data_IF_361717407707
#
_entry.id   IF_361717407707
#
_cell.length_a   1.000
_cell.length_b   1.000
_cell.length_c   1.000
_cell.angle_alpha   90.00
_cell.angle_beta   90.00
_cell.angle_gamma   90.00
#
_symmetry.space_group_name_H-M   'P 1'
#
loop_
_entity.id
_entity.type
_entity.pdbx_description
1 polymer ?
#
# COMPACT_ATOMS: atom_id res chain seq x y z
N UNK A 1 0.92 -7.87 1.37
CA UNK A 1 1.82 -8.61 2.49
C UNK A 1 0.69 -9.13 3.79
N UNK A 2 0.73 -10.34 3.69
CA UNK A 2 -0.13 -11.14 4.82
C UNK A 2 0.98 -11.15 6.42
N UNK A 3 0.30 -10.48 7.56
CA UNK A 3 0.67 -11.08 9.10
C UNK A 3 0.53 -12.39 8.98
N UNK A 4 1.16 -12.82 10.42
CA UNK A 4 0.80 -14.63 10.96
C UNK A 4 0.05 -13.95 12.20
N UNK A 5 -0.28 -12.82 12.36
CA UNK A 5 -0.78 -12.41 13.41
C UNK A 5 -2.59 -12.20 12.91
N UNK A 6 -3.12 -13.51 13.83
CA UNK A 6 -5.33 -13.74 13.32
C UNK A 6 -5.82 -12.28 13.52
N UNK A 7 -5.10 -11.32 14.25
CA UNK A 7 -5.60 -10.01 14.82
C UNK A 7 -5.34 -8.81 14.11
N UNK A 8 -4.24 -9.15 13.17
CA UNK A 8 -4.02 -8.19 11.75
C UNK A 8 -4.80 -7.13 11.11
N UNK A 9 -4.80 -5.15 11.34
CA UNK A 9 -5.50 -4.66 10.85
C UNK A 9 -5.14 -4.63 9.46
N UNK A 10 -5.94 -4.70 8.18
CA UNK A 10 -5.57 -4.36 7.15
C UNK A 10 -5.24 -2.59 6.97
N UNK A 11 -3.97 -2.76 6.08
CA UNK A 11 -3.25 -1.26 6.19
C UNK A 11 -2.73 -1.27 4.53
N UNK A 12 -3.65 0.05 3.73
CA UNK A 12 -3.00 0.55 2.28
C UNK A 12 -1.97 1.60 3.00
N UNK A 13 -0.81 1.16 1.98
CA UNK A 13 0.17 2.63 1.72
C UNK A 13 0.36 2.79 0.55
N UNK A 14 0.14 4.47 0.60
CA UNK A 14 0.06 5.38 -0.88
C UNK A 14 1.51 5.81 -0.58
N UNK A 15 1.60 6.02 -2.15
CA UNK A 15 3.23 6.65 -2.68
C UNK A 15 2.54 7.57 -3.19
N UNK A 16 3.40 8.65 -3.27
CA UNK A 16 3.34 9.91 -4.18
C UNK A 16 4.78 10.17 -5.16
N UNK A 17 4.03 10.72 -6.22
CA UNK A 17 5.14 11.70 -6.91
C UNK A 17 6.48 12.43 -6.27
N UNK A 18 7.68 12.62 -6.36
CA UNK A 18 8.47 11.68 -7.00
C UNK A 18 8.71 9.91 -6.62
N UNK A 19 8.15 9.31 -5.36
CA UNK A 19 8.11 8.32 -5.07
C UNK A 19 7.62 6.84 -5.73
N UNK A 20 8.29 5.89 -5.05
CA UNK A 20 7.54 4.36 -5.69
C UNK A 20 7.18 3.40 -4.77
N UNK A 21 6.70 2.41 -4.57
CA UNK A 21 6.41 1.34 -3.34
C UNK A 21 7.39 1.15 -2.38
N UNK A 22 8.64 1.47 -3.54
CA UNK A 22 10.20 0.81 -2.88
C UNK A 22 11.06 1.34 -1.79
N UNK A 23 10.05 2.76 -1.34
CA UNK A 23 10.45 3.96 -0.10
C UNK A 23 9.76 2.78 0.97
N UNK A 24 8.36 1.78 0.92
CA UNK A 24 8.18 1.28 2.02
C UNK A 24 8.58 -0.20 2.35
N UNK A 25 9.58 -1.00 1.49
CA UNK A 25 10.37 -1.96 1.58
C UNK A 25 11.28 -2.48 3.15
N UNK A 26 11.43 -1.23 3.83
CA UNK A 26 12.24 -1.31 5.10
C UNK A 26 10.50 -1.49 6.16
N UNK A 27 9.42 -0.84 5.96
CA UNK A 27 8.49 -1.14 6.20
C UNK A 27 7.67 -1.88 6.87
N UNK A 28 8.28 -2.98 5.90
CA UNK A 28 7.28 -4.58 5.83
C UNK A 28 7.41 -5.05 7.20
N UNK A 29 8.32 -5.45 7.50
CA UNK A 29 8.81 -6.14 8.55
C UNK A 29 8.26 -5.62 10.03
N UNK A 30 9.00 -4.61 10.25
CA UNK A 30 8.06 -3.95 11.35
C UNK A 30 6.52 -3.52 11.67
N UNK A 31 5.59 -3.62 10.23
CA UNK A 31 4.22 -3.68 10.66
C UNK A 31 3.61 -4.97 9.94
N UNK A 32 4.55 -6.04 9.53
CA UNK A 32 3.58 -7.23 9.37
C UNK A 32 3.88 -7.94 10.67
N UNK A 33 5.08 -7.90 11.40
CA UNK A 33 5.22 -8.84 12.67
C UNK A 33 6.04 -7.62 13.65
N UNK A 34 5.49 -6.71 14.28
CA UNK A 34 5.84 -6.53 15.61
C UNK A 34 6.62 -6.59 16.86
N UNK A 35 7.24 -5.86 17.57
CA UNK A 35 7.48 -6.25 18.78
C UNK A 35 6.29 -6.90 19.58
N UNK A 36 6.31 -7.95 20.87
CA UNK A 36 5.16 -7.97 21.47
C UNK A 36 4.55 -7.14 22.03
N UNK A 37 3.43 -7.35 21.89
CA UNK A 37 1.52 -6.66 22.54
C UNK A 37 2.04 -4.99 21.41
N UNK A 38 2.69 -5.03 20.34
CA UNK A 38 2.51 -4.31 19.41
C UNK A 38 1.10 -4.56 18.07
N UNK A 39 0.83 -3.47 17.43
CA UNK A 39 -0.08 -4.09 16.19
C UNK A 39 0.33 -4.13 15.33
N UNK A 40 -0.27 -5.52 14.49
CA UNK A 40 0.43 -6.04 13.18
C UNK A 40 -0.74 -5.58 12.51
N UNK A 41 -0.17 -5.49 10.93
CA UNK A 41 -1.26 -5.25 10.21
C UNK A 41 -0.75 -5.78 8.84
N UNK A 42 -1.78 -6.32 7.83
CA UNK A 42 -1.76 -6.89 6.38
C UNK A 42 -1.50 -5.98 5.60
N UNK A 43 -0.49 -5.72 5.19
CA UNK A 43 -0.37 -4.68 3.93
C UNK A 43 -0.51 -4.71 2.78
N UNK A 44 -1.10 -3.41 1.95
CA UNK A 44 -1.48 -3.31 0.86
C UNK A 44 -0.75 -2.44 0.15
N UNK A 45 0.38 -2.37 -0.58
CA UNK A 45 1.53 -1.51 -1.45
C UNK A 45 1.18 -1.29 -2.74
N UNK A 46 0.44 -1.10 -3.53
CA UNK A 46 -0.24 -0.58 -4.41
C UNK A 46 0.82 0.71 -5.34
N UNK A 47 1.11 0.43 -6.33
CA UNK A 47 1.63 0.90 -7.61
C UNK A 47 0.88 2.07 -7.90
N UNK A 48 0.72 3.17 -7.43
CA UNK A 48 -0.11 4.43 -8.09
C UNK A 48 -0.78 4.17 -9.70
N UNK A 49 -1.59 4.09 -9.69
CA UNK A 49 -2.00 4.05 -11.99
C UNK A 49 -1.25 5.36 -12.58
N UNK A 50 -0.07 4.56 -13.23
CA UNK A 50 0.84 5.57 -14.09
C UNK A 50 2.22 5.07 -13.51
N UNK A 51 2.43 4.44 -12.46
CA UNK A 51 3.66 3.78 -12.01
C UNK A 51 4.18 2.73 -11.93
N UNK A 52 5.26 2.38 -12.14
CA UNK A 52 6.09 1.33 -11.61
C UNK A 52 5.50 0.36 -12.48
N UNK A 53 4.63 -0.79 -11.37
CA UNK A 53 4.02 -2.10 -11.87
C UNK A 53 2.40 -1.65 -12.50
N UNK A 54 2.13 -0.88 -12.37
CA UNK A 54 0.87 -0.52 -12.43
C UNK A 54 0.81 0.08 -13.89
N UNK A 55 1.77 -0.43 -14.53
CA UNK A 55 1.50 0.79 -16.21
C UNK A 55 1.08 1.64 -16.71
N UNK A 56 0.91 2.17 -17.64
CA UNK A 56 0.00 3.45 -18.20
C UNK A 56 -1.36 3.33 -18.18
N UNK A 57 -2.23 4.74 -17.91
CA UNK A 57 -3.65 4.50 -17.46
C UNK A 57 -3.72 4.37 -18.84
N UNK A 58 -5.21 3.90 -18.72
CA UNK A 58 -5.79 3.84 -20.16
C UNK A 58 -7.02 4.68 -20.18
N UNK A 59 -7.01 5.11 -18.99
CA UNK A 59 -8.55 6.50 -19.24
C UNK A 59 -7.89 7.91 -18.71
N UNK A 60 -8.78 8.68 -18.75
CA UNK A 60 -8.64 10.14 -18.48
C UNK A 60 -8.86 10.11 -17.28
N UNK A 61 -8.50 11.07 -16.56
CA UNK A 61 -8.99 11.60 -15.09
C UNK A 61 -8.79 10.84 -13.77
N UNK A 62 -7.43 10.59 -14.14
CA UNK A 62 -6.47 10.08 -12.60
C UNK A 62 -6.14 10.90 -11.88
N UNK A 63 -6.76 11.21 -11.36
CA UNK A 63 -6.58 12.18 -9.80
C UNK A 63 -6.87 11.37 -8.21
N UNK A 64 -6.15 12.30 -7.41
CA UNK A 64 -5.83 11.50 -6.18
C UNK A 64 -7.79 10.93 -5.47
N UNK A 65 -8.55 11.41 -6.07
CA UNK A 65 -9.85 11.06 -5.31
C UNK A 65 -10.55 9.67 -6.03
N UNK A 66 -10.05 9.57 -7.53
CA UNK A 66 -10.19 8.74 -8.46
C UNK A 66 -9.12 7.56 -8.25
N UNK A 67 -7.96 7.48 -7.61
CA UNK A 67 -7.37 6.64 -7.50
C UNK A 67 -8.04 6.21 -5.74
N UNK A 68 -7.83 7.07 -5.32
CA UNK A 68 -8.55 6.84 -3.44
C UNK A 68 -10.03 5.60 -3.68
N UNK A 69 -10.76 5.61 -4.73
CA UNK A 69 -11.80 5.44 -4.64
C UNK A 69 -11.84 4.03 -5.63
N UNK A 70 -10.60 3.70 -6.34
CA UNK A 70 -9.62 2.33 -6.36
C UNK A 70 -9.15 1.88 -5.13
N UNK A 71 -8.94 2.48 -4.43
CA UNK A 71 -8.27 1.32 -3.02
C UNK A 71 -9.31 1.13 -2.50
N UNK A 72 -10.38 1.72 -2.36
CA UNK A 72 -11.65 1.43 -1.65
C UNK A 72 -12.58 -0.40 -1.96
N UNK A 73 -12.41 -0.18 -3.23
CA UNK A 73 -12.94 -1.73 -4.08
C UNK A 73 -12.99 -3.04 -4.03
#
# INVERSE_FOLDING_TARGET
>A
MRSSDPDAIPLILTHGWPNTVVEFLELIEPLTSPGAGEQAFHLVIPSLPGFGFSGPTREKGWNRYRTAAAWAS
#
